data_IF_270386373936
#
_entry.id   IF_270386373936
#
_cell.length_a   1.000
_cell.length_b   1.000
_cell.length_c   1.000
_cell.angle_alpha   90.00
_cell.angle_beta   90.00
_cell.angle_gamma   90.00
#
_symmetry.space_group_name_H-M   'P 1'
#
loop_
_entity.id
_entity.type
_entity.pdbx_description
1 polymer ?
#
# COMPACT_ATOMS: atom_id res chain seq x y z
N UNK A 1 5.85 12.42 17.18
CA UNK A 1 7.45 13.23 16.13
C UNK A 1 7.75 12.23 14.96
N UNK A 2 7.87 10.83 15.67
CA UNK A 2 7.93 9.57 14.18
C UNK A 2 7.70 9.75 12.94
N UNK A 3 5.88 9.76 13.01
CA UNK A 3 4.93 9.49 12.32
C UNK A 3 5.14 11.13 10.72
N UNK A 4 5.39 12.22 11.00
CA UNK A 4 5.94 13.13 10.21
C UNK A 4 7.19 13.13 9.24
N UNK A 5 8.14 11.95 10.29
CA UNK A 5 9.30 11.59 9.79
C UNK A 5 9.23 10.13 8.65
N UNK A 6 8.40 9.58 8.89
CA UNK A 6 7.75 8.73 8.41
C UNK A 6 7.15 8.90 7.04
N UNK A 7 6.12 9.94 6.91
CA UNK A 7 5.75 10.54 5.70
C UNK A 7 6.64 11.31 5.13
N UNK A 8 7.94 11.94 5.70
CA UNK A 8 8.23 12.33 4.89
C UNK A 8 9.48 11.52 4.27
N UNK A 9 10.22 10.37 4.55
CA UNK A 9 10.80 9.14 3.91
C UNK A 9 9.86 8.66 2.73
N UNK A 10 8.78 8.42 3.05
CA UNK A 10 7.89 7.71 2.13
C UNK A 10 7.56 8.86 0.93
N UNK A 11 7.72 10.35 1.06
CA UNK A 11 7.49 11.42 -0.10
C UNK A 11 8.99 11.55 -0.85
N UNK A 12 9.93 11.68 0.35
CA UNK A 12 11.28 11.08 -0.56
C UNK A 12 11.41 10.10 -1.10
N UNK A 13 10.93 9.24 -1.35
CA UNK A 13 11.23 7.84 -2.37
C UNK A 13 9.94 7.66 -3.25
N UNK A 14 8.91 8.36 -2.87
CA UNK A 14 7.75 8.79 -4.19
C UNK A 14 8.56 9.53 -4.98
N UNK A 15 9.26 11.00 -4.35
CA UNK A 15 10.01 11.81 -5.28
C UNK A 15 10.92 11.09 -6.33
N UNK A 16 11.91 10.24 -5.47
CA UNK A 16 12.86 9.12 -6.19
C UNK A 16 12.43 8.62 -7.46
N UNK A 17 10.89 8.36 -7.44
CA UNK A 17 10.68 7.56 -8.21
C UNK A 17 9.94 8.42 -9.23
N UNK A 18 10.03 9.54 -9.24
CA UNK A 18 9.00 11.12 -10.47
C UNK A 18 7.82 10.80 -9.59
N UNK A 19 7.69 10.66 -8.39
CA UNK A 19 6.25 10.23 -8.07
C UNK A 19 5.38 12.12 -7.20
N UNK A 20 5.33 13.24 -7.31
CA UNK A 20 4.74 13.96 -7.28
C UNK A 20 3.57 13.47 -6.42
N UNK A 21 3.37 13.63 -5.10
CA UNK A 21 2.13 13.60 -4.79
C UNK A 21 0.37 14.48 -5.49
N UNK A 22 -0.46 14.16 -5.97
CA UNK A 22 -1.54 14.72 -6.43
C UNK A 22 -2.14 15.47 -4.96
N UNK A 23 -2.70 17.33 -4.95
CA UNK A 23 -3.64 17.84 -3.87
C UNK A 23 -4.46 16.64 -3.47
N UNK A 24 -5.43 15.73 -3.93
CA UNK A 24 -6.06 14.55 -3.43
C UNK A 24 -5.38 14.03 -2.50
N UNK A 25 -4.32 13.14 -2.87
CA UNK A 25 -3.40 12.30 -2.28
C UNK A 25 -3.09 12.86 -0.76
N UNK A 26 -2.31 14.02 -0.84
CA UNK A 26 -2.12 14.99 0.57
C UNK A 26 -3.32 15.52 1.40
N UNK A 27 -4.75 15.80 0.83
CA UNK A 27 -5.70 15.71 1.44
C UNK A 27 -6.11 14.39 2.37
N UNK A 28 -5.78 13.24 1.48
CA UNK A 28 -6.58 11.82 2.14
C UNK A 28 -5.33 11.61 3.45
N UNK A 29 -4.41 11.73 2.69
CA UNK A 29 -2.90 11.19 3.97
C UNK A 29 -3.48 12.16 4.98
N UNK A 30 -3.26 13.40 4.91
CA UNK A 30 -3.79 14.25 6.46
C UNK A 30 -4.76 13.95 6.49
N UNK A 31 -6.19 13.57 6.23
CA UNK A 31 -7.56 13.38 6.65
C UNK A 31 -7.22 11.57 7.92
N UNK A 32 -6.27 10.64 6.99
CA UNK A 32 -5.75 9.48 7.90
C UNK A 32 -5.05 9.76 8.81
N UNK A 33 -3.97 10.88 8.88
CA UNK A 33 -3.38 10.95 10.18
C UNK A 33 -3.58 11.61 11.69
N UNK A 34 -4.79 12.54 11.01
CA UNK A 34 -5.93 12.71 12.26
C UNK A 34 -6.96 12.28 12.42
N UNK A 35 -6.79 10.61 12.13
CA UNK A 35 -8.23 9.83 12.18
C UNK A 35 -9.59 10.47 11.82
N UNK A 36 -9.22 10.92 10.93
CA UNK A 36 -10.63 12.23 10.98
C UNK A 36 -11.75 10.97 10.41
N UNK A 37 -11.80 10.19 10.16
CA UNK A 37 -12.63 9.69 9.75
C UNK A 37 -12.77 7.90 9.76
N UNK A 38 -13.27 6.81 9.79
CA UNK A 38 -13.29 5.36 9.64
C UNK A 38 -13.28 4.94 8.48
N UNK A 39 -13.88 5.54 7.23
CA UNK A 39 -13.73 5.14 5.83
C UNK A 39 -13.50 6.36 5.18
N UNK A 40 -12.94 5.78 3.90
CA UNK A 40 -12.77 7.04 2.85
C UNK A 40 -12.98 6.23 1.64
N UNK A 41 -13.71 7.56 1.31
CA UNK A 41 -13.35 7.27 -0.39
C UNK A 41 -12.67 8.09 -1.32
N UNK A 42 -11.47 7.20 -2.09
CA UNK A 42 -10.94 8.03 -2.98
C UNK A 42 -11.56 8.38 -4.09
N UNK A 43 -11.94 9.22 -5.02
CA UNK A 43 -12.15 9.68 -6.21
C UNK A 43 -11.43 10.43 -6.77
N UNK A 44 -10.92 10.06 -8.35
CA UNK A 44 -9.85 10.85 -9.11
C UNK A 44 -9.77 10.44 -10.56
N UNK A 45 -9.26 10.87 -11.50
CA UNK A 45 -9.20 10.20 -12.41
C UNK A 45 -8.64 8.96 -12.74
N UNK A 46 -8.60 8.42 -13.64
CA UNK A 46 -7.50 7.14 -14.20
C UNK A 46 -6.05 7.52 -14.31
N UNK A 47 -5.07 6.82 -14.07
CA UNK A 47 -3.93 7.18 -13.75
C UNK A 47 -3.19 7.88 -12.62
N UNK A 48 -3.91 8.73 -11.99
CA UNK A 48 -3.46 9.48 -11.26
C UNK A 48 -3.07 8.74 -9.93
N UNK A 49 -2.86 7.71 -9.85
CA UNK A 49 -1.91 7.13 -8.74
C UNK A 49 -2.80 6.44 -7.11
N UNK A 50 -4.20 6.29 -7.73
CA UNK A 50 -5.46 6.57 -6.31
C UNK A 50 -4.93 4.56 -5.83
N UNK A 51 -4.66 3.57 -6.75
CA UNK A 51 -4.31 2.45 -6.17
C UNK A 51 -3.33 1.90 -4.94
N UNK A 52 -2.26 2.70 -5.24
CA UNK A 52 -0.74 2.73 -4.22
C UNK A 52 -0.91 3.97 -3.33
N UNK A 53 -2.12 5.19 -3.34
CA UNK A 53 -2.17 5.67 -2.51
C UNK A 53 -2.81 5.19 -1.21
N UNK A 54 -4.02 4.44 -1.73
CA UNK A 54 -4.42 3.60 -0.67
C UNK A 54 -3.68 2.50 0.44
N UNK A 55 -2.65 2.21 0.14
CA UNK A 55 -1.87 1.86 0.64
C UNK A 55 -0.80 2.21 1.18
N UNK A 56 -0.07 3.99 0.65
CA UNK A 56 0.58 4.99 1.85
C UNK A 56 0.39 5.27 3.36
N UNK A 57 -0.62 4.83 3.55
CA UNK A 57 -0.89 4.55 5.20
C UNK A 57 -0.30 2.97 5.53
N UNK A 58 -0.28 2.06 5.57
CA UNK A 58 -0.17 0.82 5.39
C UNK A 58 1.08 1.14 5.62
N UNK A 59 2.28 1.58 4.55
CA UNK A 59 3.70 1.47 4.70
C UNK A 59 4.10 2.37 5.85
N UNK A 60 3.30 3.51 5.90
CA UNK A 60 3.78 4.43 7.31
C UNK A 60 3.36 4.01 8.59
N UNK A 61 2.25 3.05 8.82
CA UNK A 61 2.52 2.52 10.15
C UNK A 61 3.66 1.21 10.17
N UNK A 62 3.59 0.33 9.16
CA UNK A 62 4.86 -0.68 8.55
C UNK A 62 6.18 -0.20 9.11
N UNK A 63 6.28 1.22 8.40
CA UNK A 63 8.05 1.81 8.69
C UNK A 63 7.91 2.07 10.60
N UNK A 64 6.81 2.05 11.18
CA UNK A 64 6.50 2.83 12.66
C UNK A 64 6.52 1.13 13.25
N UNK A 65 6.67 0.48 12.98
CA UNK A 65 6.70 -1.12 13.42
C UNK A 65 5.34 -1.67 13.72
N UNK A 66 4.22 -0.81 13.41
CA UNK A 66 3.10 -1.16 13.87
C UNK A 66 2.28 -2.34 13.31
N UNK A 67 1.95 -3.85 13.67
CA UNK A 67 1.95 -5.11 12.95
C UNK A 67 0.50 -4.16 12.07
N UNK A 68 -0.08 -4.11 10.83
CA UNK A 68 -1.45 -4.26 10.35
C UNK A 68 -1.41 -5.16 9.15
N UNK A 69 -2.30 -5.78 8.80
CA UNK A 69 -2.84 -6.59 8.20
C UNK A 69 -4.25 -5.85 7.24
N UNK A 70 -3.64 -5.88 5.51
CA UNK A 70 -4.51 -5.23 4.51
C UNK A 70 -5.13 -6.61 3.51
N UNK A 71 -6.23 -6.42 3.29
CA UNK A 71 -6.60 -7.35 2.11
C UNK A 71 -7.26 -6.17 1.20
N UNK A 72 -6.81 -6.49 -0.16
CA UNK A 72 -6.96 -5.78 -1.18
C UNK A 72 -7.65 -6.60 -2.53
N UNK A 73 -9.16 -6.13 -2.46
CA UNK A 73 -9.80 -7.08 -3.36
C UNK A 73 -9.70 -5.85 -4.79
N UNK A 74 -10.11 -6.68 -5.46
CA UNK A 74 -10.08 -6.24 -7.14
C UNK A 74 -10.56 -7.03 -8.23
N UNK A 75 -11.49 -6.58 -8.67
CA UNK A 75 -12.66 -7.13 -9.68
C UNK A 75 -11.76 -7.99 -10.94
N UNK A 76 -10.39 -7.55 -11.75
CA UNK A 76 -9.43 -8.25 -11.93
C UNK A 76 -8.35 -8.81 -11.65
N UNK A 77 -7.53 -9.90 -12.16
CA UNK A 77 -6.37 -10.40 -11.78
C UNK A 77 -5.12 -9.63 -12.25
N UNK A 78 -5.55 -9.24 -13.23
CA UNK A 78 -4.58 -8.31 -14.06
C UNK A 78 -4.00 -7.20 -13.13
N UNK A 79 -4.90 -6.24 -12.59
CA UNK A 79 -4.75 -5.36 -11.74
C UNK A 79 -3.86 -6.11 -10.13
N UNK A 80 -4.40 -6.74 -9.80
CA UNK A 80 -3.93 -7.64 -8.89
C UNK A 80 -2.21 -8.29 -8.95
N UNK A 81 -2.12 -8.75 -9.99
CA UNK A 81 -0.90 -8.90 -10.46
C UNK A 81 0.15 -8.03 -10.65
N UNK A 82 -0.27 -6.62 -11.44
CA UNK A 82 0.28 -5.30 -11.41
C UNK A 82 0.85 -4.55 -10.09
N UNK A 83 -0.22 -4.68 -9.29
CA UNK A 83 -0.37 -4.35 -7.88
C UNK A 83 0.61 -5.09 -7.10
N UNK A 84 0.73 -6.22 -6.77
CA UNK A 84 1.51 -7.03 -6.61
C UNK A 84 3.26 -7.01 -6.56
N UNK A 85 3.43 -6.43 -8.05
CA UNK A 85 4.76 -6.21 -8.32
C UNK A 85 5.16 -4.87 -7.51
N UNK A 86 4.31 -3.81 -7.85
CA UNK A 86 4.63 -2.31 -7.59
C UNK A 86 4.40 -2.33 -5.87
N UNK A 87 3.88 -3.51 -5.45
CA UNK A 87 3.93 -3.06 -3.65
C UNK A 87 5.13 -3.89 -3.28
N UNK A 88 5.56 -4.70 -4.07
CA UNK A 88 7.00 -5.40 -3.70
C UNK A 88 7.90 -4.74 -3.89
N UNK A 89 8.15 -4.05 -5.47
CA UNK A 89 8.93 -2.81 -5.69
C UNK A 89 9.28 -2.02 -4.43
N UNK A 90 7.82 -0.95 -4.08
CA UNK A 90 7.92 0.00 -3.28
C UNK A 90 8.72 -0.48 -1.53
N UNK A 91 8.50 -2.02 -1.25
CA UNK A 91 8.60 -2.04 -0.01
C UNK A 91 9.81 -2.65 -0.16
N UNK A 92 10.95 -3.25 -1.16
CA UNK A 92 12.12 -3.34 -0.87
C UNK A 92 12.65 -1.75 -0.73
N UNK A 93 12.38 -0.91 -1.22
CA UNK A 93 12.11 0.21 -2.24
C UNK A 93 12.60 0.86 -0.21
N UNK A 94 11.36 1.11 0.32
CA UNK A 94 11.21 1.42 1.76
C UNK A 94 12.16 1.10 2.73
N UNK A 95 12.77 -0.27 2.76
CA UNK A 95 13.16 -1.43 3.26
C UNK A 95 12.52 -1.69 4.53
N UNK A 96 10.91 -2.11 3.62
CA UNK A 96 9.96 -2.45 5.30
C UNK A 96 9.73 -3.87 4.34
N UNK A 97 10.34 -4.92 5.73
CA UNK A 97 9.99 -6.13 5.24
C UNK A 97 8.39 -6.41 5.77
N UNK A 98 7.73 -6.37 4.74
CA UNK A 98 6.27 -7.20 4.89
C UNK A 98 5.78 -8.67 3.42
N UNK A 99 5.03 -8.93 4.36
CA UNK A 99 4.88 -10.25 2.85
C UNK A 99 3.61 -9.77 2.44
N UNK A 100 4.14 -9.73 1.30
CA UNK A 100 2.80 -9.26 0.14
C UNK A 100 2.53 -10.85 -0.87
N UNK A 101 1.61 -11.13 -0.54
CA UNK A 101 1.05 -12.28 -1.52
C UNK A 101 -0.63 -12.25 -2.40
N UNK A 102 -0.44 -12.36 -3.47
CA UNK A 102 -1.78 -12.66 -4.27
C UNK A 102 -2.69 -13.93 -3.85
N UNK A 103 -3.86 -13.62 -4.13
CA UNK A 103 -5.01 -14.69 -4.09
C UNK A 103 -5.59 -15.01 -5.59
N UNK A 104 -4.97 -15.16 -6.24
CA UNK A 104 -5.86 -15.62 -7.40
C UNK A 104 -5.93 -16.86 -8.18
N UNK A 105 -7.20 -17.04 -9.17
CA UNK A 105 -7.06 -18.82 -9.93
C UNK A 105 -6.24 -18.95 -9.82
N UNK A 106 -5.11 -18.41 -10.73
CA UNK A 106 -3.51 -18.45 -11.64
C UNK A 106 -2.49 -18.98 -10.73
N UNK A 107 -2.86 -18.62 -9.29
CA UNK A 107 -1.75 -19.08 -8.40
C UNK A 107 -1.69 -20.47 -7.76
N UNK A 108 -0.99 -21.28 -8.13
CA UNK A 108 -1.04 -22.49 -8.13
C UNK A 108 -1.32 -23.01 -6.62
N UNK A 109 -2.02 -24.33 -6.93
CA UNK A 109 -2.61 -25.00 -5.30
C UNK A 109 -1.50 -25.41 -4.32
N UNK A 110 -0.36 -25.97 -4.99
CA UNK A 110 0.95 -25.74 -3.32
C UNK A 110 1.58 -24.04 -3.28
N UNK A 111 1.47 -23.21 -3.99
CA UNK A 111 1.44 -21.97 -3.50
C UNK A 111 0.62 -21.49 -2.26
N UNK A 112 -0.63 -22.00 -2.87
CA UNK A 112 -1.79 -21.57 -2.28
C UNK A 112 -1.74 -22.34 -0.55
N UNK A 113 -1.70 -23.31 -0.73
CA UNK A 113 -1.21 -24.16 0.67
C UNK A 113 0.08 -23.86 1.24
N UNK A 114 0.87 -23.40 0.85
CA UNK A 114 2.23 -23.14 1.31
C UNK A 114 2.21 -21.72 2.32
N UNK A 115 0.82 -21.01 1.43
CA UNK A 115 0.90 -19.33 2.12
C UNK A 115 -0.68 -19.60 2.84
N UNK A 116 -1.12 -20.64 2.64
CA UNK A 116 -2.14 -20.57 3.62
C UNK A 116 -2.22 -20.55 5.22
N UNK A 117 -2.69 -19.08 5.72
CA UNK A 117 -2.67 -19.26 7.18
C UNK A 117 -1.59 -19.74 7.96
N UNK A 118 -0.60 -19.57 7.82
CA UNK A 118 0.09 -19.95 9.15
C UNK A 118 0.11 -18.71 10.04
N UNK A 119 -0.96 -18.68 10.82
CA UNK A 119 -1.37 -17.81 12.03
C UNK A 119 -2.33 -16.65 11.47
N UNK A 120 -3.45 -16.33 11.52
CA UNK A 120 -4.35 -15.52 11.34
C UNK A 120 -4.35 -14.45 11.33
#
# INVERSE_FOLDING_TARGET
>A
MDDFNNYEKIRKQLASNNWNLYDYQKKFLDAVHANKYRQYLLSSEIGTGKTITSFLPFFNKSLNKINTKVIYISPLKSIISILHKRLNELSESLKINCKIEKRTGDVSYTLKKKTALKNP
#
